data_IF_084506055538
#
_entry.id   IF_084506055538
#
_cell.length_a   1.000
_cell.length_b   1.000
_cell.length_c   1.000
_cell.angle_alpha   90.00
_cell.angle_beta   90.00
_cell.angle_gamma   90.00
#
_symmetry.space_group_name_H-M   'P 1'
#
loop_
_entity.id
_entity.type
_entity.pdbx_description
1 polymer ?
#
# COMPACT_ATOMS: atom_id res chain seq x y z
N UNK A 1 3.60 -7.41 9.75
CA UNK A 1 3.17 -9.11 10.20
C UNK A 1 2.80 -9.86 11.07
N UNK A 2 1.63 -10.42 11.03
CA UNK A 2 0.82 -10.99 11.81
C UNK A 2 1.19 -12.01 12.27
N UNK A 3 1.39 -12.51 14.00
CA UNK A 3 1.67 -13.25 14.63
C UNK A 3 1.13 -14.31 14.78
N UNK A 4 -0.60 -14.53 14.36
CA UNK A 4 -1.95 -15.44 14.10
C UNK A 4 -1.78 -16.65 13.45
N UNK A 5 -1.59 -16.78 12.53
CA UNK A 5 -1.62 -17.15 11.14
C UNK A 5 -0.50 -18.20 11.46
N UNK A 6 0.61 -18.10 11.93
CA UNK A 6 2.07 -18.41 11.84
C UNK A 6 1.88 -19.69 13.42
N UNK A 7 0.98 -18.94 14.78
CA UNK A 7 0.62 -19.87 15.22
C UNK A 7 -0.31 -21.17 14.83
N UNK A 8 -0.97 -21.02 14.15
CA UNK A 8 -1.95 -22.18 13.64
C UNK A 8 -0.97 -22.91 12.39
N UNK A 9 -0.60 -22.60 11.83
CA UNK A 9 0.55 -23.59 11.15
C UNK A 9 1.73 -24.17 11.99
N UNK A 10 2.22 -23.50 13.03
CA UNK A 10 3.10 -23.81 13.94
C UNK A 10 2.23 -25.39 14.76
N UNK A 11 1.09 -25.15 14.69
CA UNK A 11 0.28 -26.59 15.32
C UNK A 11 -0.20 -27.59 14.63
N UNK A 12 -0.65 -27.13 12.92
CA UNK A 12 -0.57 -27.88 12.35
C UNK A 12 0.64 -28.64 11.09
N UNK A 13 1.50 -28.05 11.41
CA UNK A 13 2.82 -28.32 10.27
C UNK A 13 3.74 -29.61 10.74
N UNK A 14 3.22 -30.24 11.88
CA UNK A 14 3.44 -31.63 12.03
C UNK A 14 3.39 -32.74 11.06
N UNK A 15 2.43 -32.09 10.16
CA UNK A 15 1.23 -33.15 9.26
C UNK A 15 2.04 -33.40 7.65
N UNK A 16 3.03 -32.56 7.40
CA UNK A 16 3.35 -31.79 6.01
C UNK A 16 4.69 -32.11 5.71
N UNK A 17 5.71 -33.02 5.78
CA UNK A 17 6.92 -32.99 5.53
C UNK A 17 7.62 -32.33 3.90
N UNK A 18 8.63 -31.50 3.35
CA UNK A 18 9.09 -31.71 2.50
C UNK A 18 10.44 -32.37 2.33
N UNK A 19 11.24 -33.31 1.69
CA UNK A 19 12.06 -34.03 1.79
C UNK A 19 12.95 -32.95 1.28
N UNK A 20 14.53 -32.68 1.81
CA UNK A 20 15.83 -32.15 1.06
C UNK A 20 16.11 -32.61 -0.49
N UNK A 21 16.51 -31.36 -1.29
CA UNK A 21 17.28 -31.77 -2.36
C UNK A 21 18.16 -30.88 -2.55
N UNK A 22 19.70 -30.23 -2.50
CA UNK A 22 20.60 -29.41 -3.16
C UNK A 22 21.08 -28.91 -4.36
N UNK A 23 21.19 -27.89 -4.94
CA UNK A 23 21.99 -27.39 -5.74
C UNK A 23 21.52 -27.61 -6.93
N UNK A 24 21.85 -26.32 -7.70
CA UNK A 24 22.64 -25.50 -8.50
C UNK A 24 22.41 -24.92 -9.44
N UNK A 25 23.18 -23.35 -9.58
CA UNK A 25 23.39 -22.61 -10.77
C UNK A 25 23.42 -22.24 -12.20
N UNK A 26 22.95 -21.69 -12.94
CA UNK A 26 23.63 -21.46 -14.38
C UNK A 26 23.78 -19.77 -14.97
N UNK A 27 24.75 -19.42 -15.35
CA UNK A 27 24.91 -18.67 -15.98
C UNK A 27 23.88 -17.54 -17.18
N UNK A 28 24.60 -16.24 -17.91
CA UNK A 28 22.84 -15.61 -18.70
C UNK A 28 23.67 -16.11 -19.78
N UNK A 29 22.26 -16.34 -20.65
CA UNK A 29 22.06 -16.99 -22.13
C UNK A 29 21.69 -15.85 -23.04
N UNK A 30 22.88 -15.47 -23.95
CA UNK A 30 22.76 -14.76 -25.41
C UNK A 30 21.91 -15.95 -26.25
N UNK A 31 20.46 -15.55 -27.01
CA UNK A 31 19.94 -15.99 -27.67
C UNK A 31 20.50 -16.40 -29.05
N UNK A 32 20.03 -17.29 -29.29
CA UNK A 32 20.73 -17.99 -31.31
C UNK A 32 19.17 -18.35 -31.56
N UNK A 33 18.87 -18.04 -33.01
CA UNK A 33 17.87 -18.14 -33.77
C UNK A 33 17.85 -19.76 -34.24
N UNK A 34 17.29 -20.55 -34.55
CA UNK A 34 17.25 -21.99 -35.31
C UNK A 34 17.00 -22.32 -36.58
N UNK A 35 18.44 -23.20 -37.25
CA UNK A 35 18.06 -23.98 -38.50
C UNK A 35 18.48 -23.38 -39.88
N UNK A 36 19.42 -23.45 -41.06
CA UNK A 36 19.28 -25.14 -41.64
C UNK A 36 20.71 -25.37 -42.26
N UNK A 37 20.47 -26.81 -42.82
CA UNK A 37 22.00 -27.08 -43.32
C UNK A 37 22.61 -26.48 -44.21
N UNK A 38 24.04 -27.02 -44.51
CA UNK A 38 25.06 -26.70 -45.13
C UNK A 38 25.72 -25.34 -45.42
N UNK A 39 27.06 -25.41 -45.23
CA UNK A 39 28.28 -24.62 -45.26
C UNK A 39 28.68 -24.08 -44.00
N UNK A 40 30.06 -23.41 -43.80
CA UNK A 40 31.18 -23.51 -43.22
C UNK A 40 30.96 -22.12 -42.42
N UNK A 41 31.31 -22.06 -40.86
CA UNK A 41 31.63 -21.41 -39.88
C UNK A 41 31.90 -19.93 -40.18
N UNK A 42 31.24 -18.93 -40.31
CA UNK A 42 31.90 -17.44 -39.71
C UNK A 42 31.54 -17.15 -38.35
N UNK A 43 32.92 -16.60 -37.98
CA UNK A 43 32.72 -16.06 -36.18
C UNK A 43 31.24 -15.41 -36.03
N UNK A 44 30.78 -14.98 -35.44
CA UNK A 44 30.13 -14.13 -34.85
C UNK A 44 30.89 -12.88 -34.91
N UNK A 45 29.85 -11.74 -36.32
CA UNK A 45 30.16 -10.43 -36.15
C UNK A 45 29.76 -9.74 -35.11
N UNK A 46 30.39 -8.76 -34.23
CA UNK A 46 29.83 -8.23 -33.44
C UNK A 46 29.67 -6.86 -33.99
N UNK A 47 28.76 -6.06 -33.79
CA UNK A 47 29.08 -4.63 -34.10
C UNK A 47 29.71 -4.06 -33.05
N UNK A 48 30.43 -2.61 -33.44
CA UNK A 48 30.92 -1.75 -32.51
C UNK A 48 30.21 -1.25 -31.87
N UNK A 49 30.11 -0.42 -30.63
CA UNK A 49 29.71 0.18 -30.11
C UNK A 49 29.54 1.86 -31.04
N UNK A 50 28.55 2.20 -31.28
CA UNK A 50 28.44 3.61 -32.13
C UNK A 50 29.07 5.12 -30.71
N UNK A 51 30.24 5.22 -31.47
CA UNK A 51 30.84 6.51 -30.42
C UNK A 51 29.40 7.65 -30.61
N UNK A 52 28.50 7.90 -29.82
CA UNK A 52 27.96 9.08 -29.64
C UNK A 52 28.73 10.31 -28.87
N UNK A 53 29.43 11.35 -29.74
CA UNK A 53 29.82 12.01 -29.34
C UNK A 53 28.81 12.84 -28.20
N UNK A 54 29.48 13.24 -26.90
CA UNK A 54 28.37 13.93 -25.61
C UNK A 54 28.03 15.08 -26.87
N UNK A 55 26.75 15.61 -26.83
CA UNK A 55 26.38 16.81 -27.13
C UNK A 55 26.91 17.92 -25.74
N UNK A 56 27.60 19.04 -26.48
CA UNK A 56 28.04 20.39 -25.19
C UNK A 56 26.93 20.50 -24.38
N UNK A 57 27.56 20.23 -23.14
CA UNK A 57 27.52 20.50 -21.71
C UNK A 57 26.70 22.06 -21.63
N UNK A 58 25.10 22.27 -21.58
CA UNK A 58 24.78 23.24 -21.16
C UNK A 58 24.81 23.78 -20.05
N UNK A 59 25.63 25.34 -19.66
CA UNK A 59 26.24 25.80 -18.48
C UNK A 59 25.45 26.63 -18.09
N UNK A 60 24.81 26.77 -16.67
CA UNK A 60 23.90 27.63 -16.41
C UNK A 60 24.21 29.28 -16.08
N UNK A 61 24.00 30.46 -15.85
CA UNK A 61 24.65 31.22 -15.44
C UNK A 61 25.39 31.63 -14.72
N UNK A 62 25.94 30.81 -14.01
CA UNK A 62 26.96 30.95 -13.01
C UNK A 62 28.36 29.97 -13.09
N UNK A 63 27.89 29.15 -14.60
CA UNK A 63 29.29 28.37 -14.87
C UNK A 63 29.17 27.59 -13.95
N UNK A 64 28.38 26.72 -13.63
CA UNK A 64 28.65 24.94 -13.06
C UNK A 64 27.85 24.50 -13.97
N UNK A 65 28.25 23.48 -14.22
CA UNK A 65 27.37 22.05 -15.43
C UNK A 65 25.98 22.34 -14.54
N UNK A 66 25.25 21.98 -15.47
CA UNK A 66 24.03 22.11 -15.60
C UNK A 66 23.84 20.41 -15.12
N UNK A 67 23.14 20.11 -13.40
CA UNK A 67 23.18 18.63 -12.97
C UNK A 67 22.10 17.86 -14.08
N UNK A 68 22.80 16.63 -14.80
CA UNK A 68 21.62 15.84 -15.03
C UNK A 68 22.47 14.44 -15.06
N UNK A 69 21.39 13.88 -14.49
CA UNK A 69 20.76 12.59 -13.92
C UNK A 69 19.83 12.08 -14.38
N UNK A 70 19.76 10.45 -15.01
CA UNK A 70 18.84 9.79 -15.70
C UNK A 70 17.08 9.72 -15.08
N UNK A 71 16.95 10.07 -13.88
CA UNK A 71 15.80 9.89 -12.80
C UNK A 71 15.60 10.96 -12.32
N UNK A 72 16.62 11.55 -11.33
CA UNK A 72 16.69 12.99 -10.32
C UNK A 72 16.59 14.19 -11.29
N UNK A 73 16.10 14.68 -11.47
CA UNK A 73 16.08 16.04 -11.81
C UNK A 73 16.79 17.36 -10.94
N UNK A 74 16.74 16.99 -9.52
CA UNK A 74 17.83 18.01 -8.73
C UNK A 74 18.56 16.46 -8.14
N UNK A 75 20.29 17.13 -7.80
CA UNK A 75 20.59 17.25 -6.98
C UNK A 75 20.65 16.80 -5.53
N UNK A 76 20.63 15.25 -5.25
CA UNK A 76 20.76 15.02 -3.65
C UNK A 76 20.82 15.57 -2.97
N UNK A 77 20.10 16.17 -2.23
CA UNK A 77 19.85 17.25 -0.37
C UNK A 77 19.78 16.26 0.45
N UNK A 78 21.37 16.20 1.45
CA UNK A 78 21.21 15.00 2.18
C UNK A 78 21.54 16.03 3.67
N UNK A 79 21.09 15.17 4.51
CA UNK A 79 21.83 15.59 6.19
C UNK A 79 22.67 14.68 6.46
N UNK A 80 23.48 14.84 7.13
CA UNK A 80 24.69 13.95 7.80
C UNK A 80 25.59 13.23 6.49
N UNK A 81 27.30 13.52 6.66
CA UNK A 81 28.01 13.19 5.72
C UNK A 81 28.10 11.12 6.27
N UNK A 82 27.59 10.80 7.56
CA UNK A 82 27.81 9.40 7.63
C UNK A 82 26.45 8.88 7.80
N UNK A 83 26.36 7.43 7.65
CA UNK A 83 25.33 6.51 7.56
C UNK A 83 24.35 6.14 8.88
N UNK A 84 23.06 6.16 8.89
CA UNK A 84 22.63 6.45 7.81
C UNK A 84 21.51 7.95 7.36
N UNK A 85 22.62 8.56 6.77
CA UNK A 85 22.47 10.12 5.97
C UNK A 85 20.85 9.85 5.12
N UNK A 86 19.78 10.84 5.51
CA UNK A 86 18.73 10.99 4.72
C UNK A 86 18.92 11.77 4.05
N UNK A 87 18.54 11.81 2.71
CA UNK A 87 18.76 12.85 1.41
C UNK A 87 16.84 12.98 0.73
N UNK A 88 16.77 14.07 0.42
CA UNK A 88 15.54 14.83 -0.48
C UNK A 88 16.30 14.36 -1.81
N UNK A 89 15.41 13.58 -2.44
CA UNK A 89 15.60 13.09 -4.35
C UNK A 89 14.44 13.56 -4.68
N UNK A 90 14.95 14.22 -5.36
CA UNK A 90 13.28 15.09 -6.14
C UNK A 90 13.40 14.43 -8.03
N UNK A 91 12.38 14.06 -8.83
CA UNK A 91 11.94 14.17 -10.01
C UNK A 91 10.92 14.75 -10.51
N UNK A 92 11.25 15.47 -11.41
CA UNK A 92 9.86 15.81 -12.11
C UNK A 92 9.16 15.24 -12.55
N UNK A 93 9.69 13.87 -13.30
CA UNK A 93 8.67 12.92 -14.25
C UNK A 93 8.56 11.84 -13.86
N UNK A 94 8.16 11.37 -12.78
CA UNK A 94 7.52 10.46 -11.90
C UNK A 94 6.29 9.85 -12.76
N UNK A 95 5.41 10.85 -13.15
CA UNK A 95 4.22 10.23 -13.49
C UNK A 95 3.16 11.10 -14.33
N UNK A 96 3.08 10.76 -15.55
CA UNK A 96 2.33 11.86 -16.06
C UNK A 96 2.66 13.47 -16.50
N UNK A 97 3.80 13.78 -15.94
CA UNK A 97 4.43 15.07 -15.54
C UNK A 97 4.10 15.34 -14.00
N UNK A 98 3.68 14.18 -13.65
CA UNK A 98 3.80 14.53 -12.21
C UNK A 98 5.45 14.36 -11.51
N UNK A 99 5.40 15.51 -10.36
CA UNK A 99 6.63 15.41 -9.63
C UNK A 99 6.43 13.96 -8.62
N UNK A 100 7.99 13.54 -7.78
CA UNK A 100 8.14 12.95 -6.51
C UNK A 100 9.22 13.68 -5.81
N UNK A 101 9.26 13.94 -4.68
CA UNK A 101 10.10 13.73 -3.84
C UNK A 101 10.09 12.06 -2.66
N UNK A 102 11.31 11.89 -2.48
CA UNK A 102 11.71 10.83 -1.71
C UNK A 102 12.32 11.59 -0.65
N UNK A 103 12.29 11.14 0.41
CA UNK A 103 13.25 11.42 1.71
C UNK A 103 13.32 10.37 2.34
N UNK A 104 14.57 9.98 2.28
CA UNK A 104 14.89 8.16 2.41
C UNK A 104 16.62 7.97 2.44
N UNK A 105 17.21 7.35 2.49
CA UNK A 105 18.81 6.61 2.36
C UNK A 105 18.52 6.51 0.91
N UNK A 106 20.42 6.48 0.52
CA UNK A 106 20.67 6.66 -1.06
C UNK A 106 20.01 5.13 -1.01
N UNK A 107 19.87 3.80 -0.34
CA UNK A 107 19.77 2.68 -1.09
C UNK A 107 18.31 2.63 -1.22
N UNK A 108 17.28 3.05 -0.50
CA UNK A 108 15.93 2.95 -0.46
C UNK A 108 15.54 4.05 -1.20
N UNK A 109 16.19 5.07 -1.77
CA UNK A 109 15.80 5.60 -2.80
C UNK A 109 15.93 5.05 -3.59
N UNK A 110 17.08 4.35 -4.71
CA UNK A 110 17.51 3.68 -5.26
C UNK A 110 16.87 2.94 -5.75
N UNK A 111 16.08 1.61 -4.48
CA UNK A 111 14.97 0.66 -5.04
C UNK A 111 13.95 1.31 -5.56
N UNK A 112 13.50 2.68 -4.72
CA UNK A 112 12.04 2.92 -5.08
C UNK A 112 11.95 2.87 -6.75
N UNK A 113 13.25 3.91 -6.82
CA UNK A 113 13.48 4.60 -8.45
C UNK A 113 12.95 3.31 -9.40
N UNK A 114 13.18 2.16 -9.29
CA UNK A 114 13.71 1.00 -9.71
C UNK A 114 11.86 0.45 -10.14
N UNK A 115 11.18 0.95 -9.14
CA UNK A 115 9.64 0.64 -9.57
C UNK A 115 8.86 2.05 -10.68
N UNK A 116 9.78 2.87 -11.17
CA UNK A 116 9.00 3.63 -12.07
C UNK A 116 8.65 3.62 -12.86
N UNK A 117 9.46 2.54 -14.31
CA UNK A 117 8.82 1.99 -15.18
C UNK A 117 7.28 1.51 -14.82
N UNK A 118 7.06 0.98 -13.59
CA UNK A 118 5.65 -0.08 -13.64
C UNK A 118 4.53 1.20 -13.52
N UNK A 119 5.09 1.95 -12.61
CA UNK A 119 4.50 3.38 -11.98
C UNK A 119 4.27 4.10 -13.72
N UNK A 120 4.90 4.37 -14.59
CA UNK A 120 4.78 4.81 -15.81
C UNK A 120 3.81 3.96 -16.47
N UNK A 121 3.74 2.77 -16.79
CA UNK A 121 3.08 1.74 -17.22
C UNK A 121 1.47 1.62 -16.92
N UNK A 122 1.41 1.69 -15.38
CA UNK A 122 -0.02 1.67 -14.69
C UNK A 122 -1.20 2.47 -15.90
N UNK A 123 -2.20 2.26 -15.28
CA UNK A 123 -3.66 2.27 -16.50
C UNK A 123 -3.74 3.95 -15.22
N UNK A 124 -4.05 5.14 -16.15
CA UNK A 124 -4.79 6.31 -15.96
C UNK A 124 -5.79 6.24 -15.86
N UNK A 125 -7.04 5.88 -14.84
CA UNK A 125 -8.50 6.37 -14.85
C UNK A 125 -8.70 8.15 -15.13
N UNK A 126 -10.08 7.89 -15.43
CA UNK A 126 -10.63 9.35 -16.01
C UNK A 126 -10.88 9.83 -14.75
N UNK A 127 -10.59 11.38 -14.76
CA UNK A 127 -11.50 12.32 -13.49
C UNK A 127 -12.66 12.26 -13.88
N UNK A 128 -13.62 11.80 -14.84
CA UNK A 128 -15.10 11.70 -14.82
C UNK A 128 -15.97 11.13 -13.85
N UNK A 129 -15.16 10.11 -12.96
CA UNK A 129 -15.76 9.09 -12.12
C UNK A 129 -16.17 9.57 -10.95
N UNK A 130 -15.87 11.13 -10.43
CA UNK A 130 -15.55 11.67 -9.48
C UNK A 130 -15.20 13.08 -9.54
N UNK A 131 -15.65 14.09 -8.34
CA UNK A 131 -15.45 15.81 -8.36
C UNK A 131 -15.58 16.10 -7.16
N UNK A 132 -14.47 17.00 -7.04
CA UNK A 132 -13.80 17.32 -5.59
C UNK A 132 -15.06 18.49 -5.52
N UNK A 133 -15.34 17.96 -4.16
CA UNK A 133 -16.94 19.68 -3.33
C UNK A 133 -16.11 19.51 -2.68
N UNK A 134 -16.72 21.18 -1.61
CA UNK A 134 -16.83 21.30 -0.60
C UNK A 134 -18.17 20.83 0.20
N UNK A 135 -17.70 20.01 1.33
CA UNK A 135 -18.30 19.05 2.24
C UNK A 135 -18.83 20.17 3.66
N UNK A 136 -20.17 20.04 4.07
CA UNK A 136 -20.55 20.96 5.36
C UNK A 136 -19.93 20.18 6.51
N UNK A 137 -18.69 21.19 6.87
CA UNK A 137 -18.17 20.29 8.64
C UNK A 137 -17.19 19.32 7.75
N UNK A 138 -16.64 19.22 6.74
CA UNK A 138 -15.35 18.06 6.30
C UNK A 138 -14.46 18.66 5.27
N UNK A 139 -14.38 19.71 5.01
CA UNK A 139 -13.47 20.66 3.91
C UNK A 139 -13.86 20.11 2.87
N UNK A 140 -12.91 19.50 1.68
CA UNK A 140 -13.60 18.93 0.34
C UNK A 140 -13.83 17.26 0.70
N UNK A 141 -14.30 16.71 -0.59
CA UNK A 141 -14.92 15.09 -0.59
C UNK A 141 -14.75 14.93 -1.87
N UNK A 142 -14.95 13.74 -2.33
CA UNK A 142 -15.01 13.29 -3.38
C UNK A 142 -16.73 12.77 -3.67
N UNK A 143 -17.05 13.47 -4.58
CA UNK A 143 -18.28 13.09 -4.87
C UNK A 143 -18.23 12.23 -6.46
N UNK A 144 -19.33 10.90 -6.70
CA UNK A 144 -19.39 10.50 -7.58
C UNK A 144 -20.17 11.10 -8.77
N UNK A 145 -19.61 11.05 -10.14
CA UNK A 145 -20.54 11.75 -10.88
C UNK A 145 -21.78 10.62 -11.95
N UNK A 146 -21.08 9.69 -11.48
CA UNK A 146 -21.63 8.04 -11.78
C UNK A 146 -22.08 6.78 -11.69
N UNK A 147 -23.28 6.10 -11.11
CA UNK A 147 -22.71 4.88 -10.39
C UNK A 147 -21.82 4.22 -10.88
N UNK A 148 -20.94 4.10 -9.55
CA UNK A 148 -20.07 2.93 -9.78
C UNK A 148 -19.93 1.36 -9.10
N UNK A 149 -19.91 0.35 -10.11
CA UNK A 149 -20.26 -1.09 -9.37
C UNK A 149 -19.28 -1.30 -8.46
N UNK A 150 -19.34 -2.17 -7.48
CA UNK A 150 -18.74 -2.78 -6.67
C UNK A 150 -17.27 -3.46 -7.45
N UNK A 151 -15.88 -3.43 -6.72
CA UNK A 151 -14.80 -3.51 -7.64
C UNK A 151 -14.28 -2.52 -8.30
N UNK A 152 -14.81 -1.96 -8.71
CA UNK A 152 -14.42 -0.55 -9.83
C UNK A 152 -13.30 0.04 -9.24
N UNK A 153 -12.34 0.39 -9.82
CA UNK A 153 -11.02 1.26 -9.51
C UNK A 153 -11.57 2.49 -9.92
N UNK A 154 -11.85 3.20 -8.56
CA UNK A 154 -12.31 4.51 -9.12
C UNK A 154 -10.98 5.75 -9.34
N UNK A 155 -9.76 5.60 -8.48
CA UNK A 155 -8.85 6.05 -9.01
C UNK A 155 -7.23 5.79 -8.85
N UNK A 156 -6.36 6.11 -9.84
CA UNK A 156 -4.77 5.85 -9.15
C UNK A 156 -4.00 6.70 -8.94
N UNK A 157 -3.54 6.90 -7.89
CA UNK A 157 -3.45 8.41 -7.40
C UNK A 157 -1.45 7.96 -7.14
N UNK A 158 -0.74 9.17 -7.46
CA UNK A 158 0.97 8.77 -7.43
C UNK A 158 1.37 9.88 -6.05
N UNK A 159 2.37 9.52 -5.54
CA UNK A 159 2.99 10.21 -4.53
C UNK A 159 3.50 11.08 -4.95
N UNK A 160 3.41 12.23 -4.27
CA UNK A 160 3.97 13.66 -4.31
C UNK A 160 5.18 13.67 -3.41
N UNK A 161 5.00 12.76 -1.95
CA UNK A 161 6.05 13.15 -1.21
C UNK A 161 6.10 11.29 -0.78
N UNK A 162 7.30 11.00 -0.61
CA UNK A 162 7.40 9.36 0.03
C UNK A 162 8.76 9.82 0.94
N UNK A 163 8.47 9.82 2.42
CA UNK A 163 9.32 9.45 3.60
C UNK A 163 9.54 8.76 4.23
N UNK A 164 10.99 8.41 4.98
CA UNK A 164 10.98 7.39 5.98
C UNK A 164 10.32 7.90 7.18
N UNK A 165 9.46 6.68 7.63
CA UNK A 165 8.92 6.70 9.09
C UNK A 165 10.00 6.88 10.21
N UNK A 166 11.02 6.49 9.82
CA UNK A 166 12.42 6.58 11.14
C UNK A 166 13.29 7.72 10.71
N UNK A 167 13.05 8.22 10.05
CA UNK A 167 13.44 9.69 9.73
C UNK A 167 13.35 10.95 10.96
N UNK A 168 11.94 10.99 11.07
CA UNK A 168 12.31 12.22 12.00
C UNK A 168 12.56 11.54 13.54
N UNK A 169 13.11 10.49 13.75
CA UNK A 169 13.61 10.39 15.40
C UNK A 169 14.80 10.40 15.20
N UNK A 170 15.49 10.02 13.76
CA UNK A 170 17.12 9.81 13.37
C UNK A 170 17.96 11.30 12.58
N UNK A 171 17.16 12.45 13.59
CA UNK A 171 17.06 13.25 11.97
C UNK A 171 17.20 14.51 13.32
N UNK A 172 17.50 15.94 13.38
CA UNK A 172 17.58 16.74 14.35
C UNK A 172 16.50 17.57 13.86
N UNK A 173 15.10 17.72 14.51
CA UNK A 173 13.87 18.62 13.91
C UNK A 173 14.19 19.64 13.07
N UNK A 174 15.02 20.93 13.53
CA UNK A 174 15.42 21.59 12.25
C UNK A 174 15.88 21.21 11.15
N UNK A 175 16.66 20.15 11.23
CA UNK A 175 17.31 19.80 10.07
C UNK A 175 16.49 19.01 9.02
N UNK A 176 15.42 18.13 9.94
CA UNK A 176 14.44 17.40 9.10
C UNK A 176 13.24 18.36 8.29
N UNK A 177 13.07 18.98 8.94
CA UNK A 177 12.24 20.36 8.19
C UNK A 177 12.96 20.89 7.07
N UNK A 178 14.03 21.09 6.76
CA UNK A 178 15.01 21.22 5.32
C UNK A 178 14.90 20.44 4.77
N UNK A 179 15.03 19.09 4.99
CA UNK A 179 14.36 18.25 3.70
C UNK A 179 12.74 18.52 3.34
N UNK A 180 12.53 18.30 4.27
CA UNK A 180 10.42 18.04 3.95
C UNK A 180 10.55 19.59 3.12
N UNK A 181 11.24 20.96 3.66
CA UNK A 181 11.18 22.36 2.72
C UNK A 181 11.93 22.23 1.74
N UNK A 182 12.96 21.32 1.17
CA UNK A 182 13.72 21.02 -0.29
C UNK A 182 12.76 20.24 -1.46
N UNK A 183 12.44 19.12 -0.47
CA UNK A 183 11.45 18.29 -1.34
C UNK A 183 10.07 18.96 -1.78
N UNK A 184 9.24 19.53 -1.20
CA UNK A 184 8.18 20.33 -1.25
C UNK A 184 8.78 21.45 -2.64
N UNK A 185 9.90 22.55 -1.96
CA UNK A 185 9.94 23.34 -3.11
C UNK A 185 10.78 22.79 -4.31
N UNK A 186 11.14 21.71 -4.29
CA UNK A 186 11.31 21.19 -5.39
C UNK A 186 10.76 20.34 -6.60
N UNK A 187 9.33 20.19 -6.11
CA UNK A 187 8.49 19.58 -6.87
C UNK A 187 7.58 21.00 -7.77
N UNK A 188 6.86 20.12 -9.03
CA UNK A 188 6.93 21.09 -9.69
C UNK A 188 5.71 21.72 -9.22
N UNK A 189 5.60 23.45 -10.36
CA UNK A 189 4.97 24.49 -9.03
C UNK A 189 3.06 23.92 -9.10
N UNK A 190 2.54 23.10 -10.34
CA UNK A 190 1.56 22.14 -10.21
C UNK A 190 1.65 21.53 -8.85
N UNK A 191 2.33 20.47 -8.83
CA UNK A 191 2.32 19.17 -7.58
C UNK A 191 2.30 19.79 -6.34
N UNK A 192 3.19 21.41 -6.30
CA UNK A 192 3.44 21.73 -5.19
C UNK A 192 2.36 22.59 -4.86
N UNK A 193 1.24 22.91 -5.64
CA UNK A 193 0.23 23.92 -5.24
C UNK A 193 -0.89 22.68 -4.37
N UNK A 194 -0.95 21.36 -5.27
CA UNK A 194 -1.47 20.28 -4.98
C UNK A 194 -1.18 19.78 -3.16
N UNK A 195 0.08 19.78 -3.03
CA UNK A 195 0.27 19.48 -1.73
C UNK A 195 0.16 20.60 -0.59
N UNK A 196 0.49 22.31 -0.94
CA UNK A 196 0.22 23.35 0.50
C UNK A 196 -1.37 23.77 -0.20
N UNK A 197 -2.28 23.28 -0.74
CA UNK A 197 -3.82 23.17 -0.73
C UNK A 197 -4.55 22.05 0.19
N UNK A 198 -3.79 20.96 0.58
CA UNK A 198 -3.94 20.08 1.25
C UNK A 198 -4.47 20.50 3.27
N UNK A 199 -5.39 19.62 3.95
CA UNK A 199 -5.68 20.06 4.95
C UNK A 199 -3.92 19.70 6.00
N UNK A 200 -4.22 21.45 6.81
CA UNK A 200 -2.77 21.46 7.76
C UNK A 200 -3.67 22.25 8.86
N UNK A 201 -4.44 21.34 9.80
CA UNK A 201 -5.18 21.40 10.86
C UNK A 201 -4.83 21.29 11.98
N UNK A 202 -3.80 20.42 12.37
CA UNK A 202 -3.31 19.93 13.35
C UNK A 202 -1.90 20.53 14.26
N UNK A 203 -1.60 22.11 13.66
CA UNK A 203 -0.66 23.14 13.59
C UNK A 203 0.86 22.31 13.72
N UNK A 204 1.12 22.99 13.45
CA UNK A 204 3.28 23.00 13.74
C UNK A 204 3.59 23.35 12.33
N UNK A 205 4.62 22.80 11.61
CA UNK A 205 5.26 23.78 10.08
C UNK A 205 4.62 23.06 9.48
N UNK A 206 4.17 24.00 8.12
CA UNK A 206 2.70 23.70 7.11
C UNK A 206 3.10 22.27 6.65
N UNK A 207 4.33 22.10 6.13
CA UNK A 207 4.43 20.46 5.73
C UNK A 207 4.21 19.20 6.28
N UNK A 208 4.65 19.79 7.68
CA UNK A 208 4.48 18.64 8.84
C UNK A 208 3.08 18.19 9.02
N UNK A 209 2.45 19.81 9.38
CA UNK A 209 1.05 19.58 9.19
C UNK A 209 0.23 18.59 8.73
N UNK A 210 0.69 18.75 7.12
CA UNK A 210 0.32 18.49 5.70
C UNK A 210 0.21 16.70 5.73
N UNK A 211 1.76 16.31 6.24
CA UNK A 211 2.00 14.79 6.95
C UNK A 211 0.94 14.34 7.77
N UNK A 212 0.59 15.10 9.01
CA UNK A 212 0.05 14.34 10.08
C UNK A 212 -1.22 14.30 9.81
N UNK A 213 -2.19 14.80 8.81
CA UNK A 213 -3.27 14.79 8.03
C UNK A 213 -3.81 13.98 7.30
N UNK A 214 -3.13 13.79 6.06
CA UNK A 214 -3.12 13.45 4.82
C UNK A 214 -1.80 12.02 4.12
N UNK A 215 -1.20 11.95 5.62
CA UNK A 215 -0.28 10.84 4.98
C UNK A 215 -0.27 9.50 5.24
N UNK A 216 -0.23 8.70 4.25
CA UNK A 216 -0.56 7.14 4.02
C UNK A 216 0.74 6.77 4.43
N UNK A 217 0.26 5.06 5.25
CA UNK A 217 1.51 4.11 5.30
C UNK A 217 1.86 3.57 4.43
N UNK A 218 2.84 3.84 3.72
CA UNK A 218 3.40 2.95 2.64
C UNK A 218 4.46 1.96 2.74
N UNK A 219 5.01 1.03 1.75
CA UNK A 219 6.41 0.16 1.94
C UNK A 219 6.90 0.24 0.45
N UNK A 220 7.81 0.93 0.67
CA UNK A 220 8.98 0.23 -0.46
C UNK A 220 10.06 -0.47 0.37
N UNK A 221 10.77 -1.03 -1.01
CA UNK A 221 11.73 -1.86 -0.54
C UNK A 221 12.91 -0.65 0.07
N UNK A 222 13.66 -0.77 0.90
CA UNK A 222 14.65 0.07 1.85
C UNK A 222 16.03 -0.56 1.97
N UNK A 223 15.99 -1.63 1.17
CA UNK A 223 17.44 -2.49 0.87
C UNK A 223 17.37 -3.19 2.16
N UNK A 224 16.58 -3.58 2.95
CA UNK A 224 16.81 -4.41 4.21
C UNK A 224 16.61 -3.92 5.61
N UNK A 225 16.44 -2.48 5.28
CA UNK A 225 16.74 -1.86 6.67
C UNK A 225 15.53 -1.72 8.03
N UNK A 226 14.20 -2.13 7.05
CA UNK A 226 13.09 -2.63 7.83
C UNK A 226 12.24 -0.91 8.13
N UNK A 227 12.90 -0.12 7.58
CA UNK A 227 11.94 1.47 7.68
C UNK A 227 10.68 1.48 7.11
N UNK A 228 9.59 1.82 7.51
CA UNK A 228 8.09 2.36 7.44
C UNK A 228 8.21 3.70 6.29
N UNK A 229 7.13 4.10 5.78
CA UNK A 229 7.33 4.98 5.17
C UNK A 229 5.97 5.98 4.80
N UNK A 230 5.95 7.14 5.05
CA UNK A 230 4.90 7.71 5.26
C UNK A 230 4.31 8.23 3.81
N UNK A 231 3.67 8.35 2.90
CA UNK A 231 3.84 8.35 1.57
C UNK A 231 2.32 9.71 1.69
N UNK A 232 2.33 10.99 0.39
CA UNK A 232 1.36 11.52 0.63
C UNK A 232 0.75 11.39 -0.83
N UNK A 233 -0.45 11.16 -1.03
CA UNK A 233 -1.36 11.58 -2.34
C UNK A 233 -2.41 12.79 -2.76
N UNK A 234 -2.08 13.32 -3.22
CA UNK A 234 -3.01 14.32 -2.95
C UNK A 234 -4.78 14.39 -3.11
N UNK A 235 -5.14 13.26 -4.18
CA UNK A 235 -6.12 12.62 -5.12
C UNK A 235 -7.17 12.11 -3.86
N UNK A 236 -6.00 11.26 -3.83
CA UNK A 236 -6.67 10.46 -2.25
C UNK A 236 -7.14 11.06 -1.06
N UNK A 237 -6.37 12.01 -0.67
CA UNK A 237 -6.27 13.02 0.40
C UNK A 237 -7.60 13.84 0.48
N UNK A 238 -8.11 14.02 -0.68
CA UNK A 238 -9.71 14.22 -0.91
C UNK A 238 -11.03 13.41 -0.23
N UNK A 239 -10.33 12.75 -0.16
CA UNK A 239 -11.73 11.22 -0.12
C UNK A 239 -11.84 11.49 1.75
N UNK A 240 -12.72 11.64 2.30
CA UNK A 240 -13.60 11.88 3.60
C UNK A 240 -13.39 10.36 4.46
N UNK A 241 -13.70 10.29 5.75
CA UNK A 241 -13.76 9.20 6.75
C UNK A 241 -15.10 8.53 6.50
N UNK A 242 -15.62 7.36 6.49
CA UNK A 242 -16.82 7.15 7.29
C UNK A 242 -16.25 5.86 7.76
N UNK A 243 -16.89 5.70 8.99
CA UNK A 243 -16.77 3.75 9.52
C UNK A 243 -16.96 2.61 8.97
N UNK A 244 -18.00 3.26 7.95
CA UNK A 244 -18.78 1.76 7.35
C UNK A 244 -18.52 2.27 5.72
N UNK A 245 -17.39 2.21 5.04
CA UNK A 245 -17.00 2.99 3.82
C UNK A 245 -17.45 2.86 2.97
N UNK A 246 -17.62 3.16 1.65
CA UNK A 246 -18.16 2.25 0.54
C UNK A 246 -16.88 2.36 -0.31
N UNK A 247 -15.47 2.92 -0.48
CA UNK A 247 -14.33 2.33 -0.92
C UNK A 247 -13.23 2.05 -0.06
N UNK A 248 -12.10 1.34 -0.61
CA UNK A 248 -10.76 1.03 -0.05
C UNK A 248 -9.87 1.43 -0.23
N UNK A 249 -9.05 1.96 0.16
CA UNK A 249 -7.35 2.61 -0.37
C UNK A 249 -6.77 1.40 0.09
N UNK A 250 -5.82 1.39 -1.11
CA UNK A 250 -4.69 0.52 -1.04
C UNK A 250 -3.34 0.88 -2.14
N UNK A 251 -2.52 0.30 -1.31
CA UNK A 251 -1.02 1.08 -1.96
C UNK A 251 -0.69 -0.20 -2.86
N UNK A 252 -0.17 -0.26 -3.60
CA UNK A 252 0.30 -0.93 -4.86
C UNK A 252 2.27 -0.41 -5.06
N UNK A 253 3.04 -1.22 -4.10
CA UNK A 253 4.74 -1.00 -4.18
C UNK A 253 5.15 -1.13 -5.61
N UNK A 254 4.66 -2.12 -6.60
CA UNK A 254 5.21 -2.33 -7.94
C UNK A 254 5.20 -1.47 -8.51
N UNK A 255 3.95 -0.44 -8.27
CA UNK A 255 4.03 0.92 -9.12
C UNK A 255 4.33 2.30 -7.95
N UNK A 256 4.77 1.92 -7.00
CA UNK A 256 4.36 2.88 -5.88
C UNK A 256 3.19 4.07 -5.87
N UNK A 257 1.70 3.61 -6.33
CA UNK A 257 0.40 4.01 -6.93
C UNK A 257 -0.37 3.75 -5.21
N UNK A 258 -1.21 4.20 -5.31
CA UNK A 258 -2.39 4.68 -4.04
C UNK A 258 -3.78 4.02 -5.05
N UNK A 259 -4.06 3.04 -5.05
CA UNK A 259 -5.36 2.56 -5.63
C UNK A 259 -6.98 2.87 -4.83
N UNK A 260 -7.42 3.56 -5.36
CA UNK A 260 -9.09 3.27 -4.38
C UNK A 260 -10.05 2.74 -5.48
N UNK A 261 -10.54 1.06 -4.92
CA UNK A 261 -11.61 0.67 -5.49
C UNK A 261 -12.95 0.54 -4.33
N UNK A 262 -13.77 0.52 -5.30
CA UNK A 262 -15.36 0.50 -4.15
C UNK A 262 -15.80 -0.61 -4.05
N UNK A 263 -16.02 -0.62 -2.58
CA UNK A 263 -16.45 -2.23 -1.82
C UNK A 263 -17.91 -2.01 -1.99
N UNK A 264 -18.47 -1.17 -2.54
CA UNK A 264 -19.71 -1.71 -2.24
C UNK A 264 -20.34 -0.58 -3.79
N UNK A 265 -21.93 -0.78 -4.32
CA UNK A 265 -21.96 -0.19 -5.26
C UNK A 265 -22.16 1.63 -4.84
N UNK A 266 -21.87 2.37 -5.17
CA UNK A 266 -21.60 4.14 -4.81
C UNK A 266 -22.63 4.49 -6.12
N UNK A 267 -23.47 5.19 -5.39
CA UNK A 267 -24.78 6.26 -6.20
C UNK A 267 -23.92 7.33 -6.69
N UNK A 268 -24.53 7.78 -7.99
CA UNK A 268 -24.46 9.38 -8.64
C UNK A 268 -24.82 10.02 -7.69
N UNK A 269 -23.98 11.37 -7.08
CA UNK A 269 -23.80 11.82 -6.08
C UNK A 269 -23.68 11.78 -4.82
N UNK A 270 -22.98 10.42 -4.74
CA UNK A 270 -22.59 10.04 -3.52
C UNK A 270 -21.63 10.50 -3.23
N UNK A 271 -21.06 11.02 -1.84
CA UNK A 271 -19.70 10.88 -1.33
C UNK A 271 -19.09 9.63 -1.16
N UNK A 272 -17.72 9.48 -1.73
CA UNK A 272 -16.95 8.33 -2.11
C UNK A 272 -16.14 8.51 -0.44
N UNK A 273 -16.27 7.28 0.04
CA UNK A 273 -15.41 7.35 1.32
C UNK A 273 -14.38 6.01 1.72
N UNK A 274 -13.61 6.23 2.99
CA UNK A 274 -12.29 5.06 3.09
C UNK A 274 -12.60 5.37 4.21
N UNK A 275 -11.84 4.27 5.21
CA UNK A 275 -11.63 4.40 6.81
C UNK A 275 -10.30 4.96 6.90
N UNK A 276 -9.92 6.14 7.47
CA UNK A 276 -8.70 6.48 8.09
C UNK A 276 -8.29 5.28 9.50
N UNK A 277 -8.81 4.53 10.43
CA UNK A 277 -8.61 3.70 11.23
C UNK A 277 -9.37 2.61 10.99
N UNK A 278 -8.69 1.99 12.30
CA UNK A 278 -9.35 0.32 12.35
C UNK A 278 -10.88 0.17 12.32
N UNK A 279 -11.32 -0.88 11.62
CA UNK A 279 -12.99 -0.83 11.05
C UNK A 279 -13.05 -1.58 12.64
N UNK A 280 -12.60 -2.48 13.04
CA UNK A 280 -12.87 -3.01 14.66
C UNK A 280 -13.36 -2.40 16.05
N UNK A 281 -13.21 -1.17 15.69
CA UNK A 281 -13.45 -0.11 16.91
C UNK A 281 -14.66 0.30 17.10
N UNK A 282 -15.16 -0.07 18.60
CA UNK A 282 -16.46 0.92 19.43
C UNK A 282 -16.42 2.03 18.93
N UNK A 283 -17.91 2.67 18.85
CA UNK A 283 -18.53 3.97 18.79
C UNK A 283 -17.27 5.15 19.52
N UNK A 284 -17.55 5.20 20.47
CA UNK A 284 -16.34 5.72 21.49
C UNK A 284 -15.42 6.12 21.10
N UNK A 285 -14.49 4.73 21.04
CA UNK A 285 -13.19 4.64 20.60
C UNK A 285 -13.02 5.39 19.31
N UNK A 286 -13.55 4.65 18.23
CA UNK A 286 -14.04 5.61 17.12
C UNK A 286 -13.98 6.90 16.80
N UNK A 287 -14.71 7.66 18.03
CA UNK A 287 -14.91 9.24 18.13
C UNK A 287 -13.55 9.65 18.62
N UNK A 288 -13.24 8.99 19.76
CA UNK A 288 -11.43 9.16 20.08
C UNK A 288 -10.79 9.48 19.13
N UNK A 289 -10.79 8.59 18.62
CA UNK A 289 -9.75 8.25 17.37
C UNK A 289 -9.50 9.45 16.38
N UNK A 290 -10.80 9.98 15.70
CA UNK A 290 -10.35 10.72 14.92
C UNK A 290 -10.26 12.46 15.57
N UNK A 291 -11.36 12.47 17.02
CA UNK A 291 -11.04 13.65 17.52
C UNK A 291 -9.49 13.89 17.76
N UNK A 292 -8.56 12.90 18.58
CA UNK A 292 -7.36 12.72 18.49
C UNK A 292 -6.40 12.65 17.36
N UNK A 293 -6.84 12.08 16.49
CA UNK A 293 -5.87 12.28 15.40
C UNK A 293 -5.93 12.97 14.04
N UNK A 294 -7.69 13.37 13.89
CA UNK A 294 -7.56 14.33 12.90
C UNK A 294 -8.66 16.03 13.57
N UNK A 295 -9.27 15.95 14.71
CA UNK A 295 -9.46 17.32 15.34
C UNK A 295 -10.74 17.27 14.88
N UNK A 296 -12.07 15.85 14.50
CA UNK A 296 -13.18 15.84 13.72
C UNK A 296 -14.01 14.80 14.68
N UNK A 297 -15.16 15.26 15.07
CA UNK A 297 -16.30 14.16 15.54
C UNK A 297 -16.53 13.81 14.11
N UNK A 298 -16.80 12.04 14.18
CA UNK A 298 -17.08 11.50 13.04
C UNK A 298 -18.90 11.50 13.13
N UNK A 299 -19.73 12.38 11.92
CA UNK A 299 -20.95 12.03 11.51
C UNK A 299 -21.35 10.79 10.40
N UNK A 300 -20.46 10.20 10.01
CA UNK A 300 -21.00 9.16 9.37
C UNK A 300 -22.57 8.61 9.85
N UNK A 301 -22.79 7.75 8.90
CA UNK A 301 -24.12 7.08 8.74
C UNK A 301 -24.45 6.31 10.11
N UNK A 302 -23.02 5.12 10.18
CA UNK A 302 -22.84 4.55 10.94
C UNK A 302 -23.12 5.12 12.66
N UNK A 303 -22.29 6.28 12.71
CA UNK A 303 -22.06 6.95 14.32
C UNK A 303 -23.05 8.03 14.22
N UNK A 304 -24.16 8.27 12.78
CA UNK A 304 -25.71 8.67 13.43
C UNK A 304 -26.77 8.18 13.46
N UNK A 305 -26.37 6.84 13.33
CA UNK A 305 -27.71 5.93 13.53
C UNK A 305 -28.12 5.86 15.41
N UNK A 306 -29.45 5.24 15.33
CA UNK A 306 -30.08 5.21 16.45
C UNK A 306 -29.42 4.83 18.23
N UNK A 307 -29.10 5.21 19.12
CA UNK A 307 -28.37 4.20 20.13
C UNK A 307 -28.56 2.70 20.08
N UNK A 308 -30.31 2.28 20.05
CA UNK A 308 -30.04 0.90 19.85
C UNK A 308 -29.49 0.14 18.49
N UNK A 309 -29.63 0.65 17.26
CA UNK A 309 -28.56 0.15 16.16
C UNK A 309 -26.74 0.38 16.85
N UNK A 310 -26.84 1.58 17.55
CA UNK A 310 -24.99 1.67 17.70
C UNK A 310 -25.05 0.79 18.73
N UNK A 311 -25.68 0.20 19.91
CA UNK A 311 -24.96 -0.74 20.55
C UNK A 311 -25.47 -2.53 19.89
N UNK A 312 -26.09 -2.11 19.25
CA UNK A 312 -26.30 -3.89 18.49
C UNK A 312 -24.83 -3.85 17.53
N UNK A 313 -24.67 -2.65 16.75
CA UNK A 313 -23.02 -2.49 15.79
C UNK A 313 -21.67 -2.79 16.99
N UNK A 314 -21.84 -2.08 18.22
CA UNK A 314 -20.60 -2.00 18.68
C UNK A 314 -20.84 -3.44 19.82
N UNK A 315 -21.96 -3.97 19.86
CA UNK A 315 -21.99 -5.83 20.42
C UNK A 315 -21.05 -7.11 19.62
N UNK A 316 -21.45 -6.37 18.25
CA UNK A 316 -20.66 -7.29 17.05
C UNK A 316 -19.48 -6.85 16.98
N UNK A 317 -19.22 -5.71 17.07
CA UNK A 317 -17.40 -4.84 16.38
C UNK A 317 -16.51 -5.52 17.72
N UNK A 318 -17.38 -5.83 18.85
CA UNK A 318 -16.36 -6.11 20.37
C UNK A 318 -16.19 -7.42 20.29
N UNK A 319 -17.60 -8.14 20.09
CA UNK A 319 -17.63 -9.89 19.42
C UNK A 319 -16.54 -9.79 18.85
N UNK A 320 -16.51 -9.59 17.47
CA UNK A 320 -14.95 -9.77 16.11
C UNK A 320 -13.93 -9.14 16.57
N UNK A 321 -13.75 -8.03 17.82
CA UNK A 321 -12.48 -8.13 18.59
C UNK A 321 -11.93 -9.10 19.49
N UNK A 322 -13.32 -9.50 20.57
CA UNK A 322 -12.62 -10.93 21.06
C UNK A 322 -12.49 -12.24 20.38
N UNK A 323 -13.33 -12.52 19.43
CA UNK A 323 -12.62 -13.83 18.40
C UNK A 323 -11.70 -13.27 18.06
N UNK A 324 -11.18 -12.63 16.91
CA UNK A 324 -9.94 -12.77 17.01
C UNK A 324 -8.78 -12.82 17.92
N UNK A 325 -9.09 -11.80 19.17
CA UNK A 325 -7.98 -12.05 20.24
C UNK A 325 -7.98 -13.72 20.84
N UNK A 326 -9.01 -14.16 20.65
CA UNK A 326 -9.29 -15.55 21.13
C UNK A 326 -8.08 -16.52 19.65
N UNK A 327 -8.51 -16.47 18.52
CA UNK A 327 -7.84 -17.29 17.72
C UNK A 327 -6.25 -16.52 17.93
N UNK A 328 -6.14 -15.22 17.49
CA UNK A 328 -4.41 -15.05 18.02
C UNK A 328 -3.84 -15.35 19.01
N UNK A 329 -4.63 -16.01 20.15
CA UNK A 329 -4.07 -16.59 21.60
C UNK A 329 -3.60 -18.00 21.62
N UNK A 330 -4.31 -18.81 20.24
CA UNK A 330 -4.18 -20.14 20.02
C UNK A 330 -2.75 -20.56 19.88
N UNK A 331 -2.69 -21.62 21.23
CA UNK A 331 -1.49 -22.60 21.27
C UNK A 331 -1.90 -24.52 20.86
N UNK A 332 -0.81 -25.11 20.64
CA UNK A 332 -0.61 -26.46 20.50
C UNK A 332 -1.91 -27.13 21.33
N UNK A 333 -1.29 -27.23 22.40
CA UNK A 333 -2.41 -27.47 23.46
C UNK A 333 -3.99 -27.34 23.43
N UNK A 334 -4.22 -26.02 23.04
CA UNK A 334 -5.85 -24.97 22.95
C UNK A 334 -6.25 -25.15 21.71
N UNK A 335 -6.23 -25.85 20.57
CA UNK A 335 -6.53 -25.79 19.30
C UNK A 335 -7.27 -26.92 19.34
N UNK A 336 -8.44 -26.62 19.11
CA UNK A 336 -10.25 -27.76 18.37
C UNK A 336 -10.84 -27.02 17.26
N UNK A 337 -10.36 -28.32 16.18
CA UNK A 337 -10.70 -27.59 14.95
C UNK A 337 -11.81 -27.20 14.70
N UNK A 338 -13.58 -27.55 15.44
CA UNK A 338 -14.57 -27.47 15.09
C UNK A 338 -15.01 -26.25 16.09
N UNK A 339 -14.50 -26.07 16.96
CA UNK A 339 -14.66 -24.44 17.71
C UNK A 339 -14.18 -23.76 17.03
N UNK A 340 -12.66 -23.84 16.37
CA UNK A 340 -12.04 -22.79 15.68
C UNK A 340 -12.76 -22.44 14.06
N UNK A 341 -13.25 -23.25 14.02
CA UNK A 341 -14.32 -23.42 12.64
C UNK A 341 -15.74 -22.20 13.13
N UNK A 342 -16.12 -22.57 14.32
CA UNK A 342 -17.50 -22.26 14.90
C UNK A 342 -16.85 -20.26 15.13
N UNK A 343 -15.78 -20.20 15.58
CA UNK A 343 -15.82 -18.79 15.70
C UNK A 343 -15.17 -18.26 14.31
N UNK A 344 -14.91 -18.75 13.25
CA UNK A 344 -14.53 -17.91 12.14
C UNK A 344 -15.76 -17.84 11.42
N UNK A 345 -16.37 -18.97 11.37
CA UNK A 345 -18.01 -18.82 10.87
C UNK A 345 -18.82 -17.40 11.20
N UNK A 346 -18.24 -17.46 12.64
CA UNK A 346 -19.19 -16.47 13.31
C UNK A 346 -18.56 -15.06 13.01
N UNK A 347 -17.18 -14.72 12.96
CA UNK A 347 -16.61 -13.94 12.50
C UNK A 347 -16.96 -13.87 10.63
N UNK A 348 -17.27 -14.27 10.13
CA UNK A 348 -17.21 -13.96 8.81
C UNK A 348 -19.11 -13.57 9.00
N UNK A 349 -19.98 -13.59 9.42
CA UNK A 349 -21.47 -13.88 9.77
C UNK A 349 -21.04 -11.91 10.19
N UNK A 350 -20.20 -11.98 11.02
CA UNK A 350 -20.16 -10.19 11.38
C UNK A 350 -19.19 -9.30 10.64
N UNK A 351 -18.75 -9.98 9.94
CA UNK A 351 -17.76 -9.11 9.09
C UNK A 351 -19.14 -8.82 7.80
N UNK A 352 -19.85 -9.38 7.30
CA UNK A 352 -20.73 -9.46 6.19
C UNK A 352 -21.93 -8.63 6.78
N UNK A 353 -22.44 -8.09 8.10
CA UNK A 353 -23.24 -7.46 8.90
C UNK A 353 -22.68 -5.88 8.60
N UNK A 354 -20.94 -5.95 9.48
CA UNK A 354 -20.32 -4.84 9.65
C UNK A 354 -19.58 -3.95 8.54
N UNK A 355 -19.61 -4.37 7.38
CA UNK A 355 -18.92 -4.32 6.20
C UNK A 355 -17.36 -4.30 6.20
N UNK A 356 -16.88 -5.49 6.93
CA UNK A 356 -15.25 -5.80 7.38
C UNK A 356 -15.06 -6.47 6.45
N UNK A 357 -15.15 -6.57 5.41
CA UNK A 357 -14.59 -7.79 4.02
C UNK A 357 -13.28 -7.83 3.65
N UNK A 358 -12.94 -6.57 3.75
CA UNK A 358 -11.81 -6.14 3.46
C UNK A 358 -10.68 -5.91 4.46
N UNK A 359 -11.04 -6.17 5.42
CA UNK A 359 -9.83 -7.05 6.44
C UNK A 359 -9.94 -8.80 6.60
N UNK A 360 -10.57 -9.47 5.98
CA UNK A 360 -10.64 -11.16 6.38
C UNK A 360 -9.49 -11.93 5.65
N UNK A 361 -8.30 -11.66 4.89
CA UNK A 361 -7.97 -12.35 4.00
C UNK A 361 -7.26 -13.37 4.72
N UNK A 362 -7.10 -12.74 6.09
CA UNK A 362 -6.47 -13.79 7.20
C UNK A 362 -7.06 -14.58 8.03
N UNK A 363 -8.58 -14.74 8.17
CA UNK A 363 -9.56 -15.64 8.71
C UNK A 363 -9.80 -16.42 7.54
N UNK A 364 -10.04 -16.07 6.54
CA UNK A 364 -9.93 -16.72 5.16
C UNK A 364 -9.23 -18.02 5.22
N UNK A 365 -7.80 -17.26 5.25
CA UNK A 365 -6.57 -18.45 5.27
C UNK A 365 -6.03 -19.64 6.40
N UNK A 366 -6.37 -18.70 7.44
CA UNK A 366 -6.51 -19.64 8.93
C UNK A 366 -7.78 -20.80 8.63
N UNK A 367 -8.93 -20.58 7.87
CA UNK A 367 -10.54 -21.82 7.50
C UNK A 367 -9.35 -22.46 6.52
N UNK A 368 -8.86 -22.08 5.37
CA UNK A 368 -8.14 -23.21 4.35
C UNK A 368 -7.38 -24.06 5.42
N UNK A 369 -6.27 -23.66 6.38
CA UNK A 369 -4.99 -24.75 7.29
C UNK A 369 -5.99 -25.51 7.76
N UNK A 370 -7.30 -25.12 8.57
CA UNK A 370 -8.09 -25.91 9.67
C UNK A 370 -8.28 -27.18 8.70
N UNK A 371 -9.15 -26.97 8.02
CA UNK A 371 -10.19 -27.75 6.68
C UNK A 371 -8.87 -29.12 6.19
N UNK A 372 -7.85 -27.96 5.40
CA UNK A 372 -6.79 -29.16 5.15
C UNK A 372 -5.85 -29.98 6.27
N UNK A 373 -6.22 -29.39 7.66
CA UNK A 373 -5.58 -30.01 8.71
C UNK A 373 -6.24 -31.12 9.39
N UNK A 374 -7.76 -31.14 8.90
CA UNK A 374 -9.17 -32.40 9.20
C UNK A 374 -9.00 -32.93 7.78
N UNK A 375 -7.79 -33.25 6.79
CA UNK A 375 -8.25 -33.93 5.56
C UNK A 375 -9.30 -33.61 4.68
N UNK A 376 -10.00 -32.06 4.67
CA UNK A 376 -11.02 -32.11 4.00
C UNK A 376 -10.35 -30.83 3.00
N UNK A 377 -9.90 -31.49 1.88
CA UNK A 377 -8.81 -30.42 0.79
C UNK A 377 -9.81 -29.91 -0.04
N UNK A 378 -10.88 -29.85 0.02
CA UNK A 378 -12.12 -29.51 -1.45
C UNK A 378 -12.69 -28.51 -0.77
N UNK A 379 -12.68 -28.16 0.87
CA UNK A 379 -13.25 -27.28 1.79
C UNK A 379 -12.03 -26.16 1.89
N UNK A 380 -10.44 -26.95 2.34
CA UNK A 380 -9.04 -25.93 2.34
C UNK A 380 -8.89 -25.42 1.22
N UNK A 381 -9.28 -25.97 -0.27
CA UNK A 381 -9.02 -25.25 -1.54
C UNK A 381 -10.38 -24.28 -1.93
N UNK A 382 -11.26 -24.60 -1.72
CA UNK A 382 -12.33 -22.82 -1.73
C UNK A 382 -11.80 -22.38 -0.68
N UNK A 383 -11.57 -22.22 0.36
CA UNK A 383 -11.38 -21.36 1.41
C UNK A 383 -9.73 -20.36 1.37
N UNK A 384 -8.48 -21.19 0.80
CA UNK A 384 -7.59 -20.54 0.51
C UNK A 384 -7.70 -20.09 -1.34
N UNK A 385 -8.63 -20.15 -1.73
CA UNK A 385 -8.96 -19.63 -3.30
C UNK A 385 -9.65 -18.06 -2.84
N UNK A 386 -10.47 -18.28 -1.49
CA UNK A 386 -11.32 -16.96 -1.28
C UNK A 386 -10.32 -16.16 -0.55
N UNK A 387 -9.40 -16.71 0.38
CA UNK A 387 -8.36 -15.81 0.93
C UNK A 387 -7.23 -15.01 -0.69
N UNK A 388 -7.02 -15.93 -1.44
CA UNK A 388 -6.14 -15.44 -2.48
C UNK A 388 -6.55 -13.94 -3.29
N UNK A 389 -8.12 -14.15 -3.48
CA UNK A 389 -9.31 -13.47 -4.03
C UNK A 389 -9.16 -12.38 -3.03
N UNK A 390 -9.36 -11.89 -1.84
CA UNK A 390 -9.87 -10.84 -1.64
C UNK A 390 -8.24 -10.77 -1.20
N UNK A 391 -7.26 -10.98 -0.83
CA UNK A 391 -5.59 -10.30 -0.74
C UNK A 391 -5.34 -10.01 -2.36
N UNK A 392 -5.59 -10.33 -3.16
CA UNK A 392 -5.55 -9.93 -4.61
C UNK A 392 -6.52 -8.26 -4.37
N UNK A 393 -7.94 -8.29 -4.36
CA UNK A 393 -8.82 -7.26 -4.38
C UNK A 393 -8.95 -6.68 -3.93
N UNK A 394 -8.25 -6.77 -2.43
CA UNK A 394 -7.88 -5.65 -1.21
C UNK A 394 -6.64 -4.94 -0.71
N UNK A 395 -6.43 -6.47 -0.51
CA UNK A 395 -4.37 -6.25 0.45
C UNK A 395 -3.63 -5.81 -0.61
N UNK A 396 -3.33 -6.79 -1.84
CA UNK A 396 -2.40 -7.10 -2.41
C UNK A 396 -1.62 -5.35 -2.86
N UNK A 397 -0.62 -5.81 -2.73
CA UNK A 397 0.84 -4.48 -2.70
C UNK A 397 1.91 -4.88 -3.12
N UNK A 398 1.13 -5.59 -4.64
CA UNK A 398 2.58 -5.83 -5.51
C UNK A 398 4.17 -5.24 -5.51
N UNK A 399 4.85 -6.48 -5.16
CA UNK A 399 6.12 -5.97 -5.21
C UNK A 399 6.50 -5.64 -3.12
N UNK A 400 5.96 -6.28 -2.55
CA UNK A 400 6.58 -5.84 -1.23
C UNK A 400 6.92 -7.26 -1.09
N UNK A 401 7.52 -7.22 0.09
CA UNK A 401 8.23 -9.15 0.88
C UNK A 401 6.34 -10.01 1.27
N UNK A 402 5.43 -10.16 0.48
CA UNK A 402 4.05 -10.31 0.79
C UNK A 402 3.75 -11.44 0.85
N UNK A 403 4.80 -12.31 2.17
CA UNK A 403 4.61 -13.79 2.31
C UNK A 403 3.24 -13.81 2.25
N UNK A 404 2.27 -13.27 1.97
CA UNK A 404 0.63 -13.97 2.42
C UNK A 404 0.13 -14.39 1.14
N UNK A 405 0.29 -13.62 0.13
CA UNK A 405 0.04 -14.17 -1.41
C UNK A 405 0.20 -15.11 -1.37
N UNK A 406 1.83 -15.53 -1.63
CA UNK A 406 2.64 -16.44 -1.93
C UNK A 406 2.54 -17.82 -1.01
N UNK A 407 2.63 -17.60 0.39
CA UNK A 407 1.81 -18.73 1.00
C UNK A 407 0.66 -19.11 0.94
N UNK A 408 -0.26 -18.10 0.74
CA UNK A 408 -2.21 -18.98 0.30
C UNK A 408 -2.03 -19.16 -1.21
N UNK A 409 -0.70 -18.35 -2.02
CA UNK A 409 -0.51 -19.47 -3.54
C UNK A 409 -0.02 -20.70 -3.24
N UNK A 410 1.28 -20.72 -2.25
CA UNK A 410 1.84 -22.08 -1.86
C UNK A 410 0.75 -23.27 -1.47
N UNK A 411 0.31 -22.82 -0.56
CA UNK A 411 -1.22 -23.72 0.13
C UNK A 411 -1.78 -24.01 -1.29
N UNK A 412 -2.48 -23.62 -2.08
CA UNK A 412 -3.15 -23.61 -3.27
C UNK A 412 -2.26 -24.89 -4.75
N UNK A 413 -1.09 -24.44 -4.25
CA UNK A 413 -0.22 -25.89 -4.92
C UNK A 413 -0.40 -26.65 -4.53
N UNK A 414 0.16 -26.95 -2.73
CA UNK A 414 -0.39 -28.26 -1.99
C UNK A 414 -1.29 -28.88 -2.28
N UNK A 415 -2.71 -28.27 -2.04
CA UNK A 415 -4.05 -29.11 -2.30
C UNK A 415 -4.29 -29.71 -3.19
N UNK A 416 -3.22 -29.21 -4.28
CA UNK A 416 -3.88 -29.94 -5.63
C UNK A 416 -5.33 -29.01 -6.15
#
# INVERSE_FOLDING_TARGET
MNSLVLSCIAVLGAVVRPGLALSAAPQPQCWREPQALFHAQDPPTCLPPTQTSPLPKQKNEEGEEAYSHPIWSHKPYCMYKEPPGYCTFTTHSFRNGSGLSIIASRAAAKAASALFPAAHSAPIYSPSLYTVRDMPGKGKGLVATRPIPKGETILLDSPRLIASHQFPSRVHPPQGRKLFHQAIAQLPPADRALVLGLDASLGGAHVEDVLKTNAFACQIDDAGTGDGYMCLFPAVSRINHACMPNAHARFVPASLLMEVKAQRAIGAGEEITISYGKLELLRAERQELYQRGWGFRCTCELCMRGEGEVRESDGRRGRFAELRGRLGALTEGGFDAERVIGWEMELLEISHEEGLEVVMAEDLERLAYVYAGLGRLDEARNWASKARDNLLRWTVVDGGPDLDIKRVEELLRELG
#
